data_IF_815751223994
#
_entry.id   IF_815751223994
#
_cell.length_a   1.000
_cell.length_b   1.000
_cell.length_c   1.000
_cell.angle_alpha   90.00
_cell.angle_beta   90.00
_cell.angle_gamma   90.00
#
_symmetry.space_group_name_H-M   'P 1'
#
loop_
_entity.id
_entity.type
_entity.pdbx_description
1 polymer ?
#
# COMPACT_ATOMS: atom_id res chain seq x y z
N UNK A 1 -7.54 19.86 6.52
CA UNK A 1 -7.35 18.42 5.56
C UNK A 1 -6.07 17.71 5.56
N UNK A 2 -5.88 16.41 5.94
CA UNK A 2 -4.91 15.30 5.35
C UNK A 2 -4.67 15.40 3.95
N UNK A 3 -4.21 15.52 3.16
CA UNK A 3 -4.17 14.91 1.61
C UNK A 3 -3.99 13.74 1.41
N UNK A 4 -4.53 13.18 0.41
CA UNK A 4 -4.66 11.86 0.65
C UNK A 4 -3.19 11.01 0.11
N UNK A 5 -1.92 12.20 -0.51
CA UNK A 5 -0.95 11.64 -0.47
C UNK A 5 0.19 11.00 0.66
N UNK A 6 -0.92 11.94 1.29
CA UNK A 6 -0.18 11.97 2.89
C UNK A 6 -0.78 10.44 3.82
N UNK A 7 -2.23 10.19 3.63
CA UNK A 7 -2.67 9.16 4.07
C UNK A 7 -2.30 8.25 3.09
N UNK A 8 -1.73 7.59 2.44
CA UNK A 8 -1.54 6.64 1.02
C UNK A 8 0.61 6.69 1.68
N UNK A 9 0.81 7.75 1.91
CA UNK A 9 2.32 7.80 2.39
C UNK A 9 2.43 7.43 3.64
N UNK A 10 1.66 7.63 4.93
CA UNK A 10 1.56 6.91 6.39
C UNK A 10 1.34 5.44 6.11
N UNK A 11 0.09 5.03 4.98
CA UNK A 11 0.24 3.33 5.16
C UNK A 11 1.37 2.72 4.61
N UNK A 12 2.38 3.44 3.92
CA UNK A 12 3.46 2.78 3.08
C UNK A 12 3.19 2.35 1.58
N UNK A 13 1.84 2.91 1.19
CA UNK A 13 1.68 2.49 -0.03
C UNK A 13 2.69 3.59 -1.49
N UNK A 14 3.01 4.62 -0.93
CA UNK A 14 3.41 5.71 -1.70
C UNK A 14 4.84 5.97 -1.18
N UNK A 15 5.66 6.73 -2.00
CA UNK A 15 6.55 7.42 -1.12
C UNK A 15 6.86 8.84 -1.47
N UNK A 16 5.64 9.54 -0.58
CA UNK A 16 5.93 10.97 -1.20
C UNK A 16 7.10 11.92 -1.96
N UNK A 17 8.31 11.86 -1.26
CA UNK A 17 9.58 12.74 -1.52
C UNK A 17 9.78 12.36 -3.06
N UNK A 18 9.59 11.23 -3.13
CA UNK A 18 9.69 10.63 -4.85
C UNK A 18 8.57 10.95 -5.79
N UNK A 19 7.70 11.67 -5.22
CA UNK A 19 6.35 12.25 -6.09
C UNK A 19 6.32 13.73 -6.58
N UNK A 20 6.56 14.27 -7.86
CA UNK A 20 6.34 15.60 -8.33
C UNK A 20 5.29 15.79 -8.24
N UNK A 21 4.90 17.49 -8.61
CA UNK A 21 3.96 17.84 -7.94
C UNK A 21 2.35 17.66 -8.78
N UNK A 22 2.72 17.09 -9.96
CA UNK A 22 1.37 16.37 -10.79
C UNK A 22 1.10 15.35 -10.50
N UNK A 23 1.82 14.11 -10.07
CA UNK A 23 1.75 13.37 -9.71
C UNK A 23 0.99 13.24 -8.06
N UNK A 24 0.94 14.32 -7.33
CA UNK A 24 0.60 14.48 -5.75
C UNK A 24 -0.72 15.19 -6.04
N UNK A 25 -1.46 16.14 -6.82
CA UNK A 25 -2.32 16.59 -7.41
C UNK A 25 -3.05 15.11 -7.88
N UNK A 26 -3.20 14.62 -8.99
CA UNK A 26 -3.42 13.25 -9.21
C UNK A 26 -3.46 12.75 -7.83
N UNK A 27 -3.06 12.19 -6.95
CA UNK A 27 -3.80 11.81 -5.87
C UNK A 27 -4.53 11.93 -5.03
N UNK A 28 -4.44 13.59 -4.96
CA UNK A 28 -5.52 14.34 -4.05
C UNK A 28 -6.81 14.41 -4.95
N UNK A 29 -6.67 14.26 -6.05
CA UNK A 29 -7.71 14.28 -6.89
C UNK A 29 -9.02 13.00 -6.72
N UNK A 30 -7.90 11.66 -6.56
CA UNK A 30 -8.76 10.02 -6.04
C UNK A 30 -9.75 10.41 -4.59
N UNK A 31 -10.90 9.82 -4.73
CA UNK A 31 -11.78 9.53 -3.74
C UNK A 31 -11.39 8.81 -2.81
N UNK A 32 -12.18 9.56 -1.73
CA UNK A 32 -11.82 8.09 -0.50
C UNK A 32 -11.74 6.88 -0.57
N UNK A 33 -12.76 5.94 -1.12
CA UNK A 33 -12.72 4.80 -1.72
C UNK A 33 -11.76 4.43 -2.21
N UNK A 34 -11.42 5.06 -3.42
CA UNK A 34 -9.82 4.86 -4.04
C UNK A 34 -8.73 4.53 -3.15
N UNK A 35 -8.79 5.56 -2.35
CA UNK A 35 -7.24 5.56 -1.70
C UNK A 35 -7.36 4.06 -0.72
N UNK A 36 -8.20 3.82 0.00
CA UNK A 36 -9.22 2.92 0.52
C UNK A 36 -8.69 1.72 0.31
N UNK A 37 -8.94 1.71 -1.33
CA UNK A 37 -8.64 0.70 -1.91
C UNK A 37 -7.04 0.15 -2.37
N UNK A 38 -6.71 1.54 -2.63
CA UNK A 38 -4.77 0.97 -2.70
C UNK A 38 -4.21 0.82 -1.47
N UNK A 39 -4.73 1.32 -0.52
CA UNK A 39 -4.32 0.55 0.97
C UNK A 39 -4.23 -0.69 1.28
N UNK A 40 -5.50 -1.18 0.74
CA UNK A 40 -5.93 -2.54 1.17
C UNK A 40 -5.26 -3.34 0.18
N UNK A 41 -5.00 -3.00 -1.13
CA UNK A 41 -4.25 -4.01 -2.21
C UNK A 41 -3.19 -3.70 -1.73
N UNK A 42 -1.95 -2.85 -1.83
CA UNK A 42 -1.05 -2.34 -1.01
C UNK A 42 -0.65 -3.34 0.34
N UNK A 43 -1.67 -3.33 1.37
CA UNK A 43 -1.46 -4.32 2.20
C UNK A 43 -1.16 -6.10 2.50
N UNK A 44 -2.16 -6.29 1.00
CA UNK A 44 -2.44 -7.64 0.77
C UNK A 44 -1.27 -8.23 0.16
N UNK A 45 -0.59 -7.12 -0.94
CA UNK A 45 0.63 -7.14 -1.28
C UNK A 45 2.07 -7.38 -0.42
N UNK A 46 2.07 -6.83 0.75
CA UNK A 46 2.94 -7.02 1.78
C UNK A 46 3.00 -8.00 2.46
N UNK A 47 1.33 -8.84 2.27
CA UNK A 47 1.42 -9.54 3.29
C UNK A 47 1.49 -11.18 2.34
N UNK A 48 1.46 -11.26 1.33
CA UNK A 48 2.20 -12.04 0.39
C UNK A 48 3.19 -12.50 -0.23
N UNK A 49 4.14 -11.00 0.39
CA UNK A 49 5.70 -11.11 -0.07
C UNK A 49 6.11 -11.32 1.55
N UNK A 50 5.45 -10.99 2.44
CA UNK A 50 5.72 -11.58 3.62
C UNK A 50 5.19 -13.07 4.45
N UNK A 51 4.93 -13.99 3.20
CA UNK A 51 4.56 -15.07 3.90
C UNK A 51 6.58 -16.29 3.93
N UNK A 52 7.18 -15.87 4.10
CA UNK A 52 7.77 -17.06 4.23
C UNK A 52 7.75 -18.71 4.81
N UNK A 53 6.36 -18.79 5.29
CA UNK A 53 6.17 -19.74 6.48
C UNK A 53 4.94 -20.78 5.85
N UNK A 54 4.65 -20.59 4.76
CA UNK A 54 4.02 -21.51 3.95
C UNK A 54 4.15 -22.94 3.79
N UNK A 55 5.38 -23.25 4.15
CA UNK A 55 6.05 -24.72 3.74
C UNK A 55 5.88 -25.34 5.11
N UNK A 56 4.95 -25.75 5.94
CA UNK A 56 5.61 -26.81 6.83
C UNK A 56 5.20 -27.91 6.25
N UNK A 57 5.59 -28.38 5.37
CA UNK A 57 5.82 -29.59 5.28
C UNK A 57 6.11 -30.38 6.34
N UNK A 58 4.85 -30.78 7.50
CA UNK A 58 5.64 -32.24 8.16
C UNK A 58 6.01 -33.40 7.74
N UNK A 59 6.89 -33.64 7.34
CA UNK A 59 7.74 -34.98 6.93
C UNK A 59 7.42 -35.95 8.25
N UNK A 60 6.06 -36.49 8.11
CA UNK A 60 6.37 -37.39 9.67
C UNK A 60 7.55 -38.29 9.19
N UNK A 61 8.23 -38.55 10.53
CA UNK A 61 9.18 -39.94 10.77
C UNK A 61 8.45 -40.54 11.42
#
# INVERSE_FOLDING_TARGET
MASNVDRLHAAGVIDKSKLNKDQKNAINGLSEEECNSLIVISSKLKSEITDPDDHELTFFS
#
